data_IF_680207004364
#
_entry.id   IF_680207004364
#
_cell.length_a   1.000
_cell.length_b   1.000
_cell.length_c   1.000
_cell.angle_alpha   90.00
_cell.angle_beta   90.00
_cell.angle_gamma   90.00
#
_symmetry.space_group_name_H-M   'P 1'
#
loop_
_entity.id
_entity.type
_entity.pdbx_description
1 polymer ?
#
# COMPACT_ATOMS: atom_id res chain seq x y z
N UNK A 1 -9.05 6.88 17.70
CA UNK A 1 -8.01 6.50 17.70
C UNK A 1 -6.53 7.10 18.96
N UNK A 2 -6.11 5.88 19.78
CA UNK A 2 -5.33 6.92 20.61
C UNK A 2 -3.48 7.12 19.64
N UNK A 3 -2.75 8.02 20.85
CA UNK A 3 -1.71 8.55 19.69
C UNK A 3 -1.09 7.09 19.45
N UNK A 4 -0.65 6.04 20.28
CA UNK A 4 -0.20 4.74 20.20
C UNK A 4 -0.19 4.51 18.33
N UNK A 5 -1.54 4.09 18.08
CA UNK A 5 -2.28 4.21 16.97
C UNK A 5 -2.17 4.56 15.75
N UNK A 6 -2.15 6.08 15.97
CA UNK A 6 -1.67 7.16 14.98
C UNK A 6 -0.16 6.80 14.38
N UNK A 7 0.28 6.72 15.74
CA UNK A 7 1.69 6.72 15.30
C UNK A 7 2.53 5.51 14.28
N UNK A 8 1.83 4.57 14.79
CA UNK A 8 1.64 2.81 14.09
C UNK A 8 1.45 3.26 12.53
N UNK A 9 0.28 3.72 12.24
CA UNK A 9 -0.16 3.75 11.36
C UNK A 9 0.38 4.83 10.44
N UNK A 10 1.22 6.24 10.93
CA UNK A 10 1.83 6.87 10.05
C UNK A 10 3.30 5.98 9.68
N UNK A 11 4.26 5.59 10.76
CA UNK A 11 5.21 4.53 10.03
C UNK A 11 5.07 3.47 9.37
N UNK A 12 3.98 2.79 9.13
CA UNK A 12 3.80 1.68 8.69
C UNK A 12 3.04 2.00 7.41
N UNK A 13 2.24 3.42 6.90
CA UNK A 13 2.40 4.32 5.64
C UNK A 13 3.19 4.78 5.03
N UNK A 14 4.39 5.51 5.78
CA UNK A 14 5.38 6.03 5.41
C UNK A 14 6.52 5.09 4.70
N UNK A 15 6.31 3.75 5.82
CA UNK A 15 7.24 2.95 4.83
C UNK A 15 6.67 2.07 3.37
N UNK A 16 5.41 1.44 3.62
CA UNK A 16 4.50 1.09 2.59
C UNK A 16 4.93 2.07 1.03
N UNK A 17 4.53 2.88 1.46
CA UNK A 17 5.25 4.44 0.27
C UNK A 17 6.07 4.20 -0.25
N UNK A 18 7.15 4.58 0.86
CA UNK A 18 8.71 4.29 0.33
C UNK A 18 8.90 3.07 -0.33
N UNK A 19 8.01 2.32 -0.30
CA UNK A 19 8.71 0.73 -0.80
C UNK A 19 7.93 1.00 -2.35
N UNK A 20 6.90 1.33 -1.97
CA UNK A 20 5.96 1.70 -3.52
C UNK A 20 6.83 2.68 -4.55
N UNK A 21 7.21 3.63 -4.14
CA UNK A 21 7.81 4.24 -4.66
C UNK A 21 9.67 4.32 -4.74
N UNK A 22 9.78 3.28 -4.47
CA UNK A 22 11.18 2.87 -4.60
C UNK A 22 11.53 2.18 -6.16
N UNK A 23 12.73 2.24 -6.44
CA UNK A 23 12.81 1.75 -7.97
C UNK A 23 13.08 0.09 -7.80
N UNK A 24 12.78 -0.49 -6.88
CA UNK A 24 12.84 -1.94 -6.95
C UNK A 24 11.63 -2.55 -7.17
N UNK A 25 11.23 -2.92 -8.69
CA UNK A 25 10.24 -2.78 -9.20
C UNK A 25 10.52 -3.12 -10.73
N UNK A 26 9.69 -4.74 -10.38
CA UNK A 26 9.78 -5.64 -11.39
C UNK A 26 8.43 -5.82 -12.68
N UNK A 27 8.62 -5.29 -13.76
CA UNK A 27 7.45 -5.07 -14.34
C UNK A 27 7.06 -6.58 -14.91
N UNK A 28 5.11 -6.63 -15.18
CA UNK A 28 4.66 -8.37 -15.22
C UNK A 28 5.04 -8.62 -16.81
N UNK A 29 5.23 -9.78 -16.86
CA UNK A 29 5.54 -9.97 -18.91
C UNK A 29 4.57 -9.77 -19.20
N UNK A 30 3.65 -10.09 -19.36
CA UNK A 30 2.04 -10.21 -19.68
C UNK A 30 1.40 -8.95 -19.68
N UNK A 31 1.53 -7.82 -18.70
CA UNK A 31 0.96 -6.69 -18.35
C UNK A 31 2.17 -5.76 -17.72
N UNK A 32 2.43 -4.94 -18.98
CA UNK A 32 3.77 -4.12 -18.47
C UNK A 32 3.33 -3.01 -17.34
N UNK A 33 2.07 -2.92 -17.12
CA UNK A 33 1.12 -1.53 -16.65
C UNK A 33 1.05 -1.88 -14.87
N UNK A 34 1.51 -3.60 -14.78
CA UNK A 34 1.49 -4.32 -13.15
C UNK A 34 2.82 -4.44 -12.89
N UNK A 35 3.32 -3.77 -11.96
CA UNK A 35 4.86 -4.00 -10.88
C UNK A 35 4.68 -5.62 -9.86
N UNK A 36 5.18 -5.81 -9.90
CA UNK A 36 5.85 -6.86 -9.04
C UNK A 36 7.15 -5.82 -8.14
N UNK A 37 6.31 -6.23 -6.64
CA UNK A 37 6.82 -4.82 -5.49
C UNK A 37 6.62 -5.86 -4.64
N UNK A 38 7.11 -5.41 -2.90
CA UNK A 38 7.43 -5.97 -1.75
C UNK A 38 6.74 -4.98 -0.93
N UNK A 39 5.49 -3.80 -1.45
CA UNK A 39 5.35 -2.52 -0.84
C UNK A 39 4.10 -3.31 0.29
N UNK A 40 3.47 -4.46 -0.23
CA UNK A 40 1.82 -4.69 0.49
C UNK A 40 2.92 -5.44 1.73
N UNK A 41 4.12 -5.56 2.48
CA UNK A 41 4.42 -6.36 3.52
C UNK A 41 3.92 -5.63 4.82
N UNK A 42 4.46 -4.57 4.05
CA UNK A 42 3.97 -3.36 5.82
C UNK A 42 2.83 -3.18 6.20
N UNK A 43 1.94 -3.21 5.12
CA UNK A 43 0.18 -2.65 5.27
C UNK A 43 0.18 -4.48 6.13
N UNK A 44 0.22 -5.85 5.67
CA UNK A 44 -0.28 -7.38 5.78
C UNK A 44 0.45 -6.88 6.99
N UNK A 45 1.78 -6.34 8.00
CA UNK A 45 2.38 -6.85 8.83
C UNK A 45 1.32 -5.72 10.05
N UNK A 46 1.08 -4.73 9.72
CA UNK A 46 0.50 -3.41 10.21
C UNK A 46 -1.30 -4.27 10.55
N UNK A 47 -1.66 -4.98 9.77
CA UNK A 47 -2.89 -5.52 9.73
C UNK A 47 -2.94 -6.56 10.95
N UNK A 48 -1.61 -7.75 11.10
CA UNK A 48 -1.68 -8.65 11.49
C UNK A 48 -1.36 -8.11 13.47
N UNK A 49 -0.54 -7.53 12.98
CA UNK A 49 0.02 -7.16 14.34
C UNK A 49 -0.95 -5.90 15.07
N UNK A 50 -1.81 -5.14 14.86
CA UNK A 50 -2.37 -3.99 15.27
C UNK A 50 -4.14 -4.58 15.17
N UNK A 51 -4.34 -4.78 13.47
CA UNK A 51 -5.73 -5.70 13.58
C UNK A 51 -6.13 -4.46 12.62
N UNK A 52 -7.18 -5.00 12.03
CA UNK A 52 -7.86 -4.52 10.34
C UNK A 52 -7.62 -3.42 10.60
N UNK A 53 -8.35 -2.60 11.17
CA UNK A 53 -8.34 -1.32 11.27
C UNK A 53 -7.11 -0.66 10.94
N UNK A 54 -6.23 -0.85 11.17
CA UNK A 54 -4.80 -0.47 11.18
C UNK A 54 -4.13 -0.74 9.86
N UNK A 55 -4.39 -1.89 9.46
CA UNK A 55 -4.71 -2.20 7.86
C UNK A 55 -4.77 -1.32 6.81
N UNK A 56 -6.27 -1.58 6.86
CA UNK A 56 -6.81 -0.53 6.64
C UNK A 56 -6.61 0.61 6.44
N UNK A 57 -6.18 1.78 7.62
CA UNK A 57 -5.87 3.20 7.69
C UNK A 57 -4.27 3.33 6.71
N UNK A 58 -3.58 1.95 7.07
CA UNK A 58 -1.93 2.06 6.22
C UNK A 58 -2.17 2.23 4.09
N UNK A 59 -3.34 1.60 4.29
CA UNK A 59 -3.86 0.96 2.63
C UNK A 59 -4.32 2.25 2.15
N UNK A 60 -5.60 2.70 2.91
CA UNK A 60 -6.14 3.98 2.54
C UNK A 60 -5.19 4.81 2.22
N UNK A 61 -4.38 5.51 3.18
CA UNK A 61 -2.96 6.47 3.39
C UNK A 61 -2.17 6.33 1.78
N UNK A 62 -1.54 5.24 2.09
CA UNK A 62 -0.93 4.20 0.81
C UNK A 62 -1.63 4.94 -0.47
N UNK A 63 -2.88 4.27 -0.71
CA UNK A 63 -3.69 4.82 -2.15
C UNK A 63 -3.34 6.42 -2.63
N UNK A 64 -3.91 6.92 -1.48
CA UNK A 64 -4.19 8.61 -1.51
C UNK A 64 -2.68 9.30 -2.08
N UNK A 65 -1.81 9.07 -1.12
CA UNK A 65 -0.39 8.97 -1.66
C UNK A 65 -0.20 8.87 -3.15
N UNK A 66 -0.16 7.54 -3.49
CA UNK A 66 -0.19 7.25 -5.22
C UNK A 66 -0.93 7.98 -6.10
N UNK A 67 -2.02 8.17 -5.68
CA UNK A 67 -3.22 9.07 -6.61
C UNK A 67 -2.69 10.23 -6.81
N UNK A 68 -1.89 10.85 -6.13
CA UNK A 68 -0.71 12.18 -6.11
C UNK A 68 0.51 11.96 -6.73
N UNK A 69 1.13 11.24 -6.36
CA UNK A 69 2.96 11.78 -6.43
C UNK A 69 3.56 10.54 -7.40
N UNK A 70 2.51 9.19 -7.68
CA UNK A 70 2.68 7.98 -8.75
C UNK A 70 1.38 7.41 -9.19
N UNK A 71 0.33 7.53 -10.19
CA UNK A 71 -0.58 6.81 -9.95
C UNK A 71 -0.35 5.38 -11.30
N UNK A 72 1.00 5.52 -11.45
CA UNK A 72 1.49 4.34 -12.59
C UNK A 72 0.90 4.84 -13.77
N UNK A 73 1.05 3.87 -14.83
CA UNK A 73 1.13 4.05 -16.09
C UNK A 73 -0.32 3.95 -16.36
N UNK A 74 -1.29 3.57 -15.65
CA UNK A 74 -2.86 3.48 -15.02
C UNK A 74 -3.10 4.44 -14.52
N UNK A 75 -3.87 5.18 -14.54
CA UNK A 75 -4.45 6.59 -13.32
C UNK A 75 -4.90 5.90 -11.92
N UNK A 76 -6.25 4.75 -12.46
CA UNK A 76 -6.82 4.33 -11.44
C UNK A 76 -6.04 2.93 -11.08
N UNK A 77 -4.63 2.82 -11.10
CA UNK A 77 -3.74 1.73 -10.73
C UNK A 77 -3.58 1.77 -9.19
N UNK A 78 -3.52 2.73 -8.43
CA UNK A 78 -4.00 2.78 -6.94
C UNK A 78 -5.16 2.05 -5.79
N UNK A 79 -6.59 2.61 -7.22
CA UNK A 79 -7.44 1.74 -6.87
C UNK A 79 -8.00 0.33 -7.22
N UNK A 80 -6.76 -0.44 -7.88
CA UNK A 80 -6.73 -1.93 -8.13
C UNK A 80 -5.97 -2.16 -6.86
N UNK A 81 -4.68 -1.30 -6.71
CA UNK A 81 -3.90 -1.68 -5.93
C UNK A 81 -4.80 -2.08 -4.65
N UNK A 82 -5.57 -1.16 -3.83
CA UNK A 82 -6.25 -0.93 -2.99
C UNK A 82 -7.06 -2.60 -2.96
N UNK A 83 -7.67 -2.44 -4.36
CA UNK A 83 -8.85 -3.98 -4.16
C UNK A 83 -8.14 -5.26 -3.71
N UNK A 84 -7.12 -5.15 -4.29
CA UNK A 84 -6.01 -6.12 -4.16
C UNK A 84 -5.86 -6.24 -2.32
N UNK A 85 -5.78 -5.57 -1.80
CA UNK A 85 -5.21 -5.37 -0.99
C UNK A 85 -6.27 -5.97 -0.03
N UNK A 86 -7.13 -5.15 0.08
CA UNK A 86 -8.59 -5.51 0.41
C UNK A 86 -9.28 -6.77 0.44
N UNK A 87 -9.41 -7.91 -1.39
CA UNK A 87 -9.62 -8.80 -0.98
C UNK A 87 -8.43 -9.73 -0.26
N UNK A 88 -7.54 -9.19 -0.27
CA UNK A 88 -6.20 -10.44 0.47
C UNK A 88 -6.62 -10.43 1.98
N UNK A 89 -7.06 -9.28 2.98
CA UNK A 89 -7.00 -9.07 4.33
C UNK A 89 -8.63 -9.07 4.64
N UNK A 90 -9.46 -9.78 3.52
CA UNK A 90 -10.86 -10.39 3.95
C UNK A 90 -11.31 -11.64 3.91
#
# INVERSE_FOLDING_TARGET
>A
MNSRTIATVAVFSALTVALNLSPFKIPAPYAPFLYYQIWEIPIVTAFLLFGPLVGLYVSIINTLVLLIYFPGTLPVGPLYNLAAILGMLL
#
